data_IF_195083929223
#
_entry.id   IF_195083929223
#
_cell.length_a   1.000
_cell.length_b   1.000
_cell.length_c   1.000
_cell.angle_alpha   90.00
_cell.angle_beta   90.00
_cell.angle_gamma   90.00
#
_symmetry.space_group_name_H-M   'P 1'
#
loop_
_entity.id
_entity.type
_entity.pdbx_description
1 polymer ?
#
# COMPACT_ATOMS: atom_id res chain seq x y z
N UNK A 1 72.54 45.80 -28.52
CA UNK A 1 71.32 45.83 -29.86
C UNK A 1 70.19 45.24 -29.12
N UNK A 2 69.39 46.10 -29.54
CA UNK A 2 67.25 45.49 -29.72
C UNK A 2 67.05 45.40 -28.41
N UNK A 3 65.57 46.30 -27.90
CA UNK A 3 64.96 46.73 -27.24
C UNK A 3 64.17 44.94 -26.67
N UNK A 4 63.22 45.39 -26.09
CA UNK A 4 61.74 44.95 -25.76
C UNK A 4 61.41 44.08 -24.77
N UNK A 5 60.58 44.03 -24.00
CA UNK A 5 59.82 44.64 -23.53
C UNK A 5 58.15 43.94 -22.14
N UNK A 6 57.44 44.68 -21.49
CA UNK A 6 56.71 44.54 -20.40
C UNK A 6 56.22 42.82 -20.30
N UNK A 7 55.62 42.89 -18.96
CA UNK A 7 54.60 41.70 -18.68
C UNK A 7 54.34 42.31 -17.23
N UNK A 8 53.51 43.02 -16.55
CA UNK A 8 52.99 42.69 -14.94
C UNK A 8 51.92 41.31 -15.12
N UNK A 9 52.11 40.59 -14.26
CA UNK A 9 50.60 39.60 -13.75
C UNK A 9 51.33 39.38 -12.38
N UNK A 10 50.45 40.34 -10.80
CA UNK A 10 50.45 40.34 -9.71
C UNK A 10 49.49 39.15 -9.65
N UNK A 11 49.00 37.77 -9.27
CA UNK A 11 48.37 36.99 -8.92
C UNK A 11 48.48 36.81 -7.63
N UNK A 12 47.21 37.57 -6.45
CA UNK A 12 47.51 37.38 -5.20
C UNK A 12 46.61 36.00 -5.35
N UNK A 13 47.14 35.42 -4.44
CA UNK A 13 46.60 33.81 -3.69
C UNK A 13 46.26 34.52 -2.30
N UNK A 14 44.34 34.69 -2.44
CA UNK A 14 43.96 34.93 -0.97
C UNK A 14 43.80 33.35 -0.38
N UNK A 15 43.90 32.99 0.41
CA UNK A 15 43.24 32.24 1.79
C UNK A 15 41.76 32.55 1.71
N UNK A 16 40.77 32.09 1.79
CA UNK A 16 39.23 31.64 2.44
C UNK A 16 39.02 30.58 2.29
N UNK A 17 38.99 30.21 3.30
CA UNK A 17 37.53 28.65 3.65
C UNK A 17 36.05 29.17 3.30
N UNK A 18 35.47 28.67 2.59
CA UNK A 18 34.20 28.34 3.26
C UNK A 18 33.31 27.34 2.58
N UNK A 19 32.90 26.44 3.78
CA UNK A 19 32.19 25.40 3.83
C UNK A 19 30.91 25.16 2.66
N UNK A 20 30.62 24.19 2.38
CA UNK A 20 29.53 23.90 1.54
C UNK A 20 29.57 22.05 2.51
N UNK A 21 28.36 22.19 2.96
CA UNK A 21 27.77 21.47 3.76
C UNK A 21 26.91 20.47 2.74
N UNK A 22 26.91 19.57 2.34
CA UNK A 22 26.28 18.68 1.81
C UNK A 22 26.63 17.47 2.91
N UNK A 23 25.40 16.95 3.54
CA UNK A 23 25.46 16.03 4.75
C UNK A 23 24.57 14.76 3.52
N UNK A 24 25.55 14.23 3.14
CA UNK A 24 25.44 12.79 2.97
C UNK A 24 25.32 11.92 4.09
N UNK A 25 24.07 11.28 4.77
CA UNK A 25 23.60 10.79 6.03
C UNK A 25 23.68 9.20 5.14
N UNK A 26 25.01 8.47 4.94
CA UNK A 26 24.96 6.85 5.04
C UNK A 26 24.14 6.91 6.32
N UNK A 27 23.34 5.83 6.39
CA UNK A 27 23.17 5.07 7.62
C UNK A 27 24.25 4.27 7.86
N UNK A 28 24.88 4.66 8.79
CA UNK A 28 25.85 3.61 9.93
C UNK A 28 24.78 2.46 10.28
N UNK A 29 25.01 1.56 10.23
CA UNK A 29 24.52 0.48 11.18
C UNK A 29 25.24 0.28 12.67
N UNK A 30 24.98 0.15 13.12
CA UNK A 30 24.88 0.02 14.81
C UNK A 30 24.15 -0.21 15.69
N UNK A 31 24.55 -1.14 16.71
CA UNK A 31 24.04 -2.04 17.24
C UNK A 31 22.31 -2.01 18.07
N UNK A 32 21.66 -3.06 18.19
CA UNK A 32 20.42 -3.01 19.01
C UNK A 32 20.25 -3.17 20.50
N UNK A 33 19.68 -2.01 20.93
CA UNK A 33 19.48 -2.12 22.34
C UNK A 33 18.56 -0.99 22.82
N UNK A 34 17.52 -0.74 22.39
CA UNK A 34 16.17 0.07 23.07
C UNK A 34 14.95 -0.21 22.32
N UNK A 35 14.01 -1.09 23.30
CA UNK A 35 12.33 -1.31 23.38
C UNK A 35 11.78 -0.96 21.99
N UNK A 36 12.20 -1.24 20.61
CA UNK A 36 11.64 -1.42 19.36
C UNK A 36 10.69 -2.44 19.49
N UNK A 37 8.95 -2.46 19.30
CA UNK A 37 8.59 -3.37 19.28
C UNK A 37 8.89 -4.67 18.70
N UNK A 38 8.74 -5.75 18.85
CA UNK A 38 9.28 -6.54 17.80
C UNK A 38 8.83 -7.01 16.77
N UNK A 39 9.14 -7.24 15.46
CA UNK A 39 8.96 -7.15 13.83
C UNK A 39 7.33 -8.57 14.12
N UNK A 40 6.66 -8.15 13.56
CA UNK A 40 5.59 -8.94 13.65
C UNK A 40 5.40 -10.01 12.80
N UNK A 41 5.77 -11.49 13.50
CA UNK A 41 5.90 -12.65 12.90
C UNK A 41 5.35 -12.85 12.01
N UNK A 42 4.05 -12.39 11.74
CA UNK A 42 2.74 -12.66 10.84
C UNK A 42 2.14 -11.51 10.19
N UNK A 43 1.48 -11.50 8.95
CA UNK A 43 0.70 -10.30 8.20
C UNK A 43 -0.60 -10.11 9.50
N UNK A 44 -0.97 -8.97 9.63
CA UNK A 44 -2.43 -8.36 10.01
C UNK A 44 -2.76 -7.10 9.90
N UNK A 45 -3.81 -7.17 8.76
CA UNK A 45 -5.20 -6.55 8.16
C UNK A 45 -6.20 -6.33 8.95
N UNK A 46 -6.64 -5.15 9.85
CA UNK A 46 -8.19 -5.30 10.12
C UNK A 46 -8.71 -4.69 9.15
N UNK A 47 -8.77 -4.20 7.61
CA UNK A 47 -9.38 -3.48 6.97
C UNK A 47 -11.04 -4.36 6.65
N UNK A 48 -11.25 -5.88 6.53
CA UNK A 48 -12.35 -6.44 6.48
C UNK A 48 -13.18 -6.12 7.84
N UNK A 49 -12.50 -6.80 8.73
CA UNK A 49 -13.50 -6.24 10.27
C UNK A 49 -13.73 -4.70 10.30
N UNK A 50 -12.76 -3.74 9.79
CA UNK A 50 -12.89 -2.32 10.41
C UNK A 50 -14.45 -2.46 9.19
N UNK A 51 -14.43 -2.60 8.11
CA UNK A 51 -15.22 -2.38 6.85
C UNK A 51 -16.50 -3.25 7.52
N UNK A 52 -16.52 -4.59 8.14
CA UNK A 52 -17.82 -4.80 8.56
C UNK A 52 -18.68 -4.52 9.76
N UNK A 53 -17.42 -3.68 10.63
CA UNK A 53 -18.51 -3.28 11.67
C UNK A 53 -18.85 -1.86 10.76
N UNK A 54 -18.23 -1.23 10.06
CA UNK A 54 -18.75 0.46 9.77
C UNK A 54 -20.32 0.13 9.06
N UNK A 55 -20.21 -1.07 7.97
CA UNK A 55 -21.23 -1.38 7.22
C UNK A 55 -22.03 -2.31 8.32
N UNK A 56 -22.41 -2.52 9.35
CA UNK A 56 -23.81 -3.16 10.50
C UNK A 56 -24.19 -1.30 11.15
N UNK A 57 -22.89 -0.65 11.45
CA UNK A 57 -23.76 0.50 12.23
C UNK A 57 -24.12 2.02 11.32
N UNK A 58 -23.49 1.84 10.37
CA UNK A 58 -23.99 2.93 9.47
C UNK A 58 -24.94 2.20 8.00
N UNK A 59 -26.20 2.78 7.63
CA UNK A 59 -26.71 2.40 6.53
C UNK A 59 -26.38 2.94 5.11
N UNK A 60 -26.06 4.11 5.19
CA UNK A 60 -25.55 4.49 3.88
C UNK A 60 -24.13 4.37 3.64
N UNK A 61 -23.38 3.90 4.59
CA UNK A 61 -22.39 2.94 4.16
C UNK A 61 -22.74 1.91 3.54
N UNK A 62 -23.64 0.96 4.35
CA UNK A 62 -23.98 -0.41 3.68
C UNK A 62 -24.76 -0.18 2.04
N UNK A 63 -25.53 1.27 1.91
CA UNK A 63 -26.26 1.38 0.43
C UNK A 63 -24.83 1.72 0.17
N UNK A 64 -23.30 2.29 0.05
CA UNK A 64 -22.72 2.25 -0.82
C UNK A 64 -21.72 1.27 -1.64
N UNK A 65 -21.78 0.55 -0.15
CA UNK A 65 -21.44 -1.04 -0.56
C UNK A 65 -22.04 -1.86 -1.65
N UNK A 66 -23.41 -1.75 -1.53
CA UNK A 66 -24.21 -2.44 -2.54
C UNK A 66 -23.99 -1.99 -3.61
N UNK A 67 -23.61 -0.80 -3.60
CA UNK A 67 -23.72 0.07 -5.38
C UNK A 67 -22.49 -0.25 -5.51
N UNK A 68 -21.11 0.22 -5.13
CA UNK A 68 -20.00 -0.53 -5.25
C UNK A 68 -20.05 -2.20 -5.82
N UNK A 69 -20.08 -2.59 -5.33
CA UNK A 69 -20.64 -3.98 -5.86
C UNK A 69 -21.24 -4.20 -7.49
N UNK A 70 -22.13 -3.67 -7.18
CA UNK A 70 -23.01 -3.50 -8.73
C UNK A 70 -22.56 -2.70 -9.40
N UNK A 71 -21.44 -1.65 -9.28
CA UNK A 71 -20.98 -0.80 -10.38
C UNK A 71 -19.59 -2.06 -10.69
N UNK A 72 -18.88 -2.73 -9.59
CA UNK A 72 -17.97 -3.58 -10.54
C UNK A 72 -18.75 -5.00 -11.33
N UNK A 73 -19.95 -5.16 -10.95
CA UNK A 73 -20.38 -6.16 -12.12
C UNK A 73 -21.29 -5.36 -13.04
N UNK A 74 -21.89 -4.54 -13.28
CA UNK A 74 -22.09 -3.75 -14.16
C UNK A 74 -20.32 -3.19 -15.30
N UNK A 75 -19.45 -3.06 -14.36
CA UNK A 75 -18.28 -2.77 -15.08
C UNK A 75 -17.32 -4.04 -16.36
N UNK A 76 -17.70 -5.14 -15.48
CA UNK A 76 -17.33 -6.46 -16.37
C UNK A 76 -18.03 -6.74 -17.17
N UNK A 77 -19.60 -6.70 -17.54
CA UNK A 77 -20.46 -6.51 -18.68
C UNK A 77 -19.88 -5.17 -19.56
N UNK A 78 -19.91 -4.26 -19.43
CA UNK A 78 -19.51 -3.07 -20.21
C UNK A 78 -18.22 -3.45 -20.54
N UNK A 79 -17.21 -3.83 -20.10
CA UNK A 79 -16.07 -4.76 -20.61
C UNK A 79 -15.80 -6.08 -22.12
N UNK A 80 -17.05 -6.42 -21.35
CA UNK A 80 -16.95 -7.84 -22.18
C UNK A 80 -18.10 -7.59 -23.59
N UNK A 81 -18.59 -6.35 -23.47
CA UNK A 81 -19.49 -5.74 -24.81
C UNK A 81 -18.64 -4.56 -25.49
N UNK A 82 -17.29 -4.46 -24.90
CA UNK A 82 -16.16 -3.39 -25.82
C UNK A 82 -16.66 -2.10 -25.64
N UNK A 83 -17.68 -1.87 -24.66
CA UNK A 83 -17.97 -0.27 -24.26
C UNK A 83 -16.95 0.41 -23.08
N UNK A 84 -16.18 0.30 -23.27
CA UNK A 84 -14.77 0.75 -22.41
C UNK A 84 -13.88 1.23 -23.15
N UNK A 85 -13.02 2.21 -23.14
CA UNK A 85 -12.32 2.56 -24.16
C UNK A 85 -10.84 1.72 -23.14
N UNK A 86 -9.81 1.80 -24.79
CA UNK A 86 -8.83 0.54 -24.61
C UNK A 86 -7.48 0.67 -23.51
N UNK A 87 -7.17 2.22 -23.15
CA UNK A 87 -6.09 2.31 -22.58
C UNK A 87 -6.29 1.82 -20.79
N UNK A 88 -7.50 2.18 -20.56
CA UNK A 88 -7.77 2.32 -18.90
C UNK A 88 -7.09 2.55 -18.01
N UNK A 89 -5.93 3.21 -18.35
CA UNK A 89 -4.91 3.57 -17.41
C UNK A 89 -5.46 5.04 -16.29
N UNK A 90 -5.33 4.45 -15.28
CA UNK A 90 -5.40 5.65 -14.62
C UNK A 90 -4.34 5.76 -13.94
N UNK A 91 -3.82 7.34 -13.98
CA UNK A 91 -2.46 7.46 -12.63
C UNK A 91 -2.89 8.29 -11.40
N UNK A 92 -3.09 7.57 -10.13
CA UNK A 92 -3.70 7.55 -8.42
C UNK A 92 -2.39 8.91 -8.22
N UNK A 93 -2.71 9.53 -7.86
CA UNK A 93 -1.72 10.69 -7.41
C UNK A 93 -2.02 10.53 -5.63
N UNK A 94 -0.52 10.47 -5.03
CA UNK A 94 -0.18 10.09 -3.55
C UNK A 94 -0.25 10.72 -2.77
N UNK A 95 -0.32 11.04 -1.64
CA UNK A 95 0.13 11.76 -0.13
C UNK A 95 0.64 10.97 0.40
N UNK A 96 1.54 11.18 0.84
CA UNK A 96 2.38 10.56 2.37
C UNK A 96 2.29 11.33 3.35
N UNK A 97 1.53 10.96 4.63
CA UNK A 97 1.76 11.57 6.20
C UNK A 97 2.17 10.73 6.86
N UNK A 98 3.52 11.54 7.15
CA UNK A 98 4.58 11.01 8.18
C UNK A 98 4.72 11.23 9.35
N UNK A 99 4.10 10.27 10.36
CA UNK A 99 4.02 10.76 11.77
C UNK A 99 4.74 10.04 12.60
N UNK A 100 5.89 10.59 12.94
CA UNK A 100 7.21 10.08 13.28
C UNK A 100 7.34 10.50 15.36
N UNK A 101 7.81 9.69 16.03
CA UNK A 101 8.07 10.28 17.43
C UNK A 101 9.70 9.71 17.26
N UNK A 102 10.67 9.02 16.83
CA UNK A 102 11.94 8.87 16.74
C UNK A 102 12.30 9.28 15.32
N UNK A 103 13.75 10.04 14.90
CA UNK A 103 14.37 9.80 13.80
C UNK A 103 13.99 8.64 12.51
N UNK A 104 14.35 7.36 13.42
CA UNK A 104 14.25 5.97 12.57
C UNK A 104 12.67 5.85 11.96
N UNK A 105 11.37 6.64 12.56
CA UNK A 105 10.26 6.62 12.15
C UNK A 105 9.76 7.71 11.29
N UNK A 106 11.08 8.48 11.05
CA UNK A 106 10.79 9.54 10.04
C UNK A 106 11.39 8.98 8.34
N UNK A 107 10.28 8.40 7.77
CA UNK A 107 10.97 7.14 6.86
C UNK A 107 11.32 8.60 5.57
N UNK A 108 12.61 8.16 4.88
CA UNK A 108 13.36 8.98 4.01
C UNK A 108 12.10 8.89 2.54
N UNK A 109 12.72 10.11 2.07
CA UNK A 109 11.86 10.17 0.73
C UNK A 109 11.99 9.36 -0.34
N UNK A 110 13.80 8.91 -0.12
CA UNK A 110 14.27 7.81 -1.00
C UNK A 110 13.25 6.52 -0.70
N UNK A 111 12.71 5.84 0.55
CA UNK A 111 12.33 5.01 0.61
C UNK A 111 10.74 4.97 0.30
N UNK A 112 10.09 6.43 0.52
CA UNK A 112 9.10 6.54 0.07
C UNK A 112 8.74 6.46 -1.63
N UNK A 113 10.14 6.98 -2.66
CA UNK A 113 9.74 6.50 -3.62
C UNK A 113 10.54 5.25 -4.21
N UNK A 114 10.86 4.76 -3.32
CA UNK A 114 10.98 3.02 -3.36
C UNK A 114 9.77 2.53 -3.33
N UNK A 115 8.73 2.82 -2.35
CA UNK A 115 7.63 2.29 -2.14
C UNK A 115 6.72 2.40 -3.49
N UNK A 116 6.36 3.84 -4.15
CA UNK A 116 6.00 4.26 -5.26
C UNK A 116 6.58 3.25 -6.51
N UNK A 117 7.74 2.64 -6.86
CA UNK A 117 8.32 2.54 -7.55
C UNK A 117 7.92 1.21 -7.36
N UNK A 118 7.72 0.29 -6.39
CA UNK A 118 6.91 -1.24 -5.86
C UNK A 118 5.52 -1.46 -6.13
N UNK A 119 4.45 -0.40 -6.02
CA UNK A 119 2.95 -0.25 -6.50
C UNK A 119 3.52 -0.53 -7.74
N UNK A 120 3.94 0.78 -8.84
CA UNK A 120 3.70 0.54 -10.49
C UNK A 120 4.76 -0.68 -10.94
N UNK A 121 4.90 -1.30 -10.25
CA UNK A 121 5.90 -2.73 -10.27
C UNK A 121 4.94 -3.81 -10.28
N UNK A 122 4.41 -3.86 -8.91
CA UNK A 122 3.31 -4.64 -8.80
C UNK A 122 1.81 -4.20 -9.86
N UNK A 123 1.51 -3.36 -9.58
CA UNK A 123 0.28 -3.31 -10.22
C UNK A 123 0.42 -3.07 -12.13
N UNK A 124 1.65 -2.67 -12.24
CA UNK A 124 2.07 -2.81 -13.94
C UNK A 124 2.31 -4.26 -14.49
N UNK A 125 2.64 -5.32 -13.45
CA UNK A 125 3.16 -6.88 -13.83
C UNK A 125 4.39 -6.92 -14.04
N UNK A 126 5.26 -6.09 -13.32
CA UNK A 126 6.59 -5.94 -14.13
C UNK A 126 7.54 -6.02 -12.91
N UNK A 127 7.01 -6.93 -11.66
CA UNK A 127 7.88 -7.18 -10.52
C UNK A 127 8.55 -8.36 -10.77
N UNK A 128 9.82 -8.45 -10.19
CA UNK A 128 10.99 -9.38 -11.16
C UNK A 128 10.57 -10.60 -10.33
N UNK A 129 9.57 -10.91 -9.43
CA UNK A 129 9.24 -11.95 -9.19
C UNK A 129 7.88 -12.25 -9.80
N UNK A 130 7.11 -11.72 -10.54
CA UNK A 130 5.88 -12.54 -11.50
C UNK A 130 6.25 -13.79 -11.66
N UNK A 131 7.73 -14.28 -12.49
CA UNK A 131 7.80 -15.45 -13.10
C UNK A 131 8.01 -16.85 -11.93
N UNK A 132 7.43 -16.57 -10.81
CA UNK A 132 7.48 -17.19 -10.36
C UNK A 132 5.73 -17.88 -9.81
N UNK A 133 4.69 -17.04 -10.59
CA UNK A 133 3.55 -17.34 -10.87
C UNK A 133 3.15 -19.14 -11.00
N UNK A 134 2.68 -20.20 -10.10
CA UNK A 134 2.40 -21.38 -10.70
C UNK A 134 1.76 -21.32 -12.30
N UNK A 135 2.20 -22.34 -13.00
CA UNK A 135 1.46 -22.38 -14.50
C UNK A 135 0.10 -22.36 -14.12
N UNK A 136 -0.96 -23.33 -13.41
CA UNK A 136 -2.14 -23.54 -12.85
C UNK A 136 -3.15 -21.89 -13.03
N UNK A 137 -1.83 -20.76 -12.35
CA UNK A 137 -2.41 -19.85 -12.26
C UNK A 137 -2.07 -18.58 -13.46
N UNK A 138 -1.26 -19.09 -13.94
CA UNK A 138 -1.07 -18.01 -15.33
C UNK A 138 -2.13 -17.30 -16.25
N UNK A 139 -3.27 -18.42 -16.21
CA UNK A 139 -4.50 -17.74 -16.91
C UNK A 139 -5.14 -17.28 -16.21
N UNK A 140 -4.95 -16.87 -14.81
CA UNK A 140 -5.90 -15.48 -14.14
C UNK A 140 -4.96 -15.21 -13.53
N UNK A 141 -3.38 -14.77 -14.28
CA UNK A 141 -3.11 -13.37 -13.69
C UNK A 141 -3.87 -12.17 -14.25
N UNK A 142 -3.78 -11.34 -13.64
CA UNK A 142 -4.25 -9.66 -13.91
C UNK A 142 -3.29 -9.29 -15.11
N UNK A 143 -1.80 -9.22 -15.12
CA UNK A 143 -1.37 -8.94 -16.32
C UNK A 143 -1.34 -7.69 -15.73
N UNK A 144 -1.08 -6.65 -16.69
CA UNK A 144 -0.76 -4.94 -16.01
C UNK A 144 -2.32 -5.33 -15.87
N UNK A 145 -2.55 -4.31 -14.38
CA UNK A 145 -4.10 -3.84 -14.07
C UNK A 145 -4.62 -2.48 -14.87
N UNK A 146 -3.54 -1.39 -15.27
CA UNK A 146 -3.74 0.04 -15.73
C UNK A 146 -4.07 0.58 -14.47
N UNK A 147 -3.39 0.63 -13.65
CA UNK A 147 -3.50 1.81 -12.39
C UNK A 147 -1.81 1.77 -11.85
N UNK A 148 -1.44 3.06 -12.04
CA UNK A 148 -0.40 3.65 -11.87
C UNK A 148 -0.35 4.85 -10.73
N UNK A 149 1.09 4.88 -10.04
CA UNK A 149 0.71 5.43 -8.62
C UNK A 149 1.80 6.80 -8.69
N UNK A 150 1.91 8.13 -8.80
CA UNK A 150 2.37 8.96 -8.66
C UNK A 150 2.39 9.77 -7.11
N UNK A 151 3.79 10.05 -6.56
CA UNK A 151 3.71 10.87 -5.67
C UNK A 151 3.57 12.26 -5.74
N UNK A 152 2.59 13.23 -5.11
CA UNK A 152 2.05 14.13 -5.01
C UNK A 152 2.67 15.14 -3.89
N UNK A 153 2.82 14.69 -2.68
CA UNK A 153 3.24 15.01 -1.32
C UNK A 153 3.95 14.44 -0.54
N UNK A 154 5.05 14.84 0.10
CA UNK A 154 5.13 14.30 1.56
C UNK A 154 5.08 14.82 2.65
N UNK A 155 3.76 14.92 3.25
CA UNK A 155 3.74 15.86 4.66
C UNK A 155 4.56 15.25 5.68
N UNK A 156 5.36 15.72 6.91
CA UNK A 156 5.66 15.00 7.89
C UNK A 156 4.85 15.80 9.11
N UNK A 157 5.22 14.89 10.19
CA UNK A 157 4.98 15.72 11.82
C UNK A 157 5.69 14.85 12.78
N UNK A 158 6.19 15.70 13.57
CA UNK A 158 6.77 14.96 14.89
C UNK A 158 5.50 14.90 15.82
N UNK A 159 5.00 13.75 16.68
CA UNK A 159 4.48 13.06 17.77
C UNK A 159 4.74 12.90 18.83
N UNK A 160 4.47 13.02 20.21
CA UNK A 160 4.71 11.98 21.52
C UNK A 160 4.30 10.97 21.17
N UNK A 161 3.12 10.91 20.65
CA UNK A 161 2.18 9.35 20.63
C UNK A 161 3.69 8.03 20.27
N UNK A 162 3.20 7.40 20.83
CA UNK A 162 4.33 6.03 20.88
C UNK A 162 3.14 5.22 19.76
N UNK A 163 2.09 5.23 19.73
CA UNK A 163 1.02 4.52 19.07
C UNK A 163 0.09 4.62 18.59
N UNK A 164 -0.90 4.18 17.44
CA UNK A 164 -2.09 4.78 17.00
C UNK A 164 -3.29 3.57 17.08
N UNK A 165 -4.66 3.79 17.63
CA UNK A 165 -5.23 2.79 17.46
C UNK A 165 -6.19 2.59 16.07
N UNK A 166 -6.25 1.72 15.48
CA UNK A 166 -7.18 1.52 14.16
C UNK A 166 -8.52 1.76 14.43
N UNK A 167 -9.28 1.92 15.47
CA UNK A 167 -10.77 2.14 15.53
C UNK A 167 -10.95 3.55 15.67
N UNK A 168 -9.74 4.71 16.18
CA UNK A 168 -9.86 5.99 16.75
C UNK A 168 -9.67 7.28 15.66
N UNK A 169 -9.34 6.81 14.58
CA UNK A 169 -8.53 7.59 13.33
C UNK A 169 -7.62 8.44 14.00
N UNK A 170 -7.16 8.83 15.38
CA UNK A 170 -6.53 9.99 15.56
C UNK A 170 -4.82 9.59 14.77
N UNK A 171 -4.85 9.34 14.26
CA UNK A 171 -3.56 9.82 13.41
C UNK A 171 -3.70 10.45 12.01
N UNK A 172 -5.20 10.47 11.45
CA UNK A 172 -5.68 11.35 10.70
C UNK A 172 -6.26 12.71 10.89
N UNK A 173 -6.27 12.80 12.03
CA UNK A 173 -6.63 14.37 12.90
C UNK A 173 -5.27 15.17 13.79
N UNK A 174 -5.03 16.55 12.81
CA UNK A 174 -4.12 17.09 13.29
C UNK A 174 -4.67 17.81 14.85
N UNK A 175 -5.63 17.95 15.58
CA UNK A 175 -6.44 17.70 16.96
C UNK A 175 -5.80 16.95 17.63
N UNK A 176 -6.05 15.34 17.31
CA UNK A 176 -5.62 14.37 18.23
C UNK A 176 -3.43 14.02 17.90
N UNK A 177 -2.95 15.30 17.12
CA UNK A 177 -1.24 15.00 17.00
C UNK A 177 -1.29 14.35 15.34
N UNK A 178 -2.36 13.96 14.76
CA UNK A 178 -1.87 13.51 13.93
C UNK A 178 -2.23 14.04 12.71
N UNK A 179 -2.01 14.19 10.95
CA UNK A 179 -2.32 14.97 9.75
C UNK A 179 -3.63 14.93 9.21
N UNK A 180 -4.32 16.03 8.61
CA UNK A 180 -5.43 15.80 8.13
C UNK A 180 -5.02 15.10 6.94
N UNK A 181 -6.25 14.79 5.98
CA UNK A 181 -5.99 14.61 4.67
C UNK A 181 -5.81 15.61 3.58
N UNK A 182 -5.13 15.31 2.27
CA UNK A 182 -5.13 15.98 1.80
C UNK A 182 -5.68 16.15 0.23
N UNK A 183 -6.72 16.60 0.50
CA UNK A 183 -8.11 16.45 -0.55
C UNK A 183 -8.39 14.87 -0.68
N UNK A 184 -9.02 14.41 0.03
CA UNK A 184 -9.48 12.82 -0.09
C UNK A 184 -10.27 12.70 -1.10
N UNK A 185 -11.13 13.76 -1.59
CA UNK A 185 -11.11 13.61 -3.55
C UNK A 185 -10.60 12.99 -4.22
N UNK A 186 -9.44 13.72 -4.33
CA UNK A 186 -8.55 13.97 -5.27
C UNK A 186 -7.14 13.33 -5.12
N UNK A 187 -6.60 12.76 -3.82
CA UNK A 187 -5.48 12.19 -3.60
C UNK A 187 -5.69 10.82 -2.70
N UNK A 188 -5.40 9.79 -2.43
CA UNK A 188 -5.34 8.48 -2.07
C UNK A 188 -3.95 9.14 -1.19
N UNK A 189 -4.40 8.89 0.31
CA UNK A 189 -3.68 9.21 1.24
C UNK A 189 -3.25 8.15 2.36
N UNK A 190 -1.86 8.32 2.54
CA UNK A 190 -1.37 7.05 2.83
C UNK A 190 -0.33 7.84 4.18
N UNK A 191 -1.15 7.39 5.78
CA UNK A 191 -0.42 7.72 6.93
C UNK A 191 0.69 6.92 7.07
N UNK A 192 1.80 7.26 7.38
CA UNK A 192 2.91 6.52 7.78
C UNK A 192 2.82 6.67 9.67
N UNK A 193 2.79 5.50 10.29
CA UNK A 193 2.89 5.64 11.82
C UNK A 193 3.75 4.53 12.38
N UNK A 194 4.17 5.00 13.73
CA UNK A 194 5.18 4.56 14.43
C UNK A 194 4.92 3.12 14.83
N UNK A 195 3.31 2.46 15.24
CA UNK A 195 3.13 1.54 15.89
C UNK A 195 1.17 1.65 15.62
N UNK A 196 0.62 0.73 14.62
CA UNK A 196 -0.47 0.51 15.11
C UNK A 196 -1.26 -0.89 15.31
N UNK A 197 -2.36 0.28 16.35
CA UNK A 197 -2.67 -1.16 18.18
C UNK A 197 -4.70 -1.42 17.43
N UNK A 198 -4.42 -2.20 17.59
CA UNK A 198 -5.68 -3.18 17.27
C UNK A 198 -6.88 -2.43 18.68
N UNK A 199 -8.50 -2.55 18.46
CA UNK A 199 -9.43 -2.14 19.19
C UNK A 199 -9.04 -2.36 20.81
N UNK A 200 -8.40 -3.82 21.02
CA UNK A 200 -8.13 -4.36 22.19
C UNK A 200 -6.59 -3.82 22.33
N UNK A 201 -5.83 -2.67 22.13
CA UNK A 201 -4.96 -1.88 22.32
C UNK A 201 -3.95 -3.34 22.18
N UNK A 202 -3.54 -4.17 21.26
CA UNK A 202 -2.54 -4.85 20.86
C UNK A 202 -1.91 -4.72 19.65
N UNK A 203 -0.56 -4.47 20.08
CA UNK A 203 0.18 -4.43 18.45
C UNK A 203 0.31 -5.33 17.72
N UNK A 204 1.12 -5.38 16.15
CA UNK A 204 0.86 -6.09 15.49
C UNK A 204 0.36 -6.05 13.98
N UNK A 205 -0.28 -5.05 14.05
CA UNK A 205 -1.20 -4.42 12.37
C UNK A 205 -0.13 -4.11 11.82
N UNK A 206 0.19 -4.69 10.37
CA UNK A 206 1.26 -3.75 9.14
C UNK A 206 0.64 -2.60 8.85
N UNK A 207 -0.73 -2.64 8.47
CA UNK A 207 -1.29 -1.77 8.01
C UNK A 207 -2.82 -2.02 8.10
N UNK A 208 -3.56 -0.89 7.11
CA UNK A 208 -5.43 -1.02 7.06
C UNK A 208 -5.43 -0.11 5.90
N UNK A 209 -6.31 -0.35 5.65
CA UNK A 209 -7.27 1.01 4.42
C UNK A 209 -8.72 0.63 4.90
N UNK A 210 -9.06 1.81 4.10
CA UNK A 210 -10.46 2.40 3.65
C UNK A 210 -11.21 1.84 2.22
N UNK A 211 -12.01 1.11 2.46
CA UNK A 211 -12.68 0.71 1.26
C UNK A 211 -13.82 1.86 0.32
N UNK A 212 -13.98 1.49 -0.75
CA UNK A 212 -14.23 2.78 -1.74
C UNK A 212 -15.98 3.35 -0.92
N UNK A 213 -16.45 2.73 -0.08
CA UNK A 213 -17.57 3.21 0.90
C UNK A 213 -17.64 4.72 1.63
N UNK A 214 -16.46 4.32 1.96
CA UNK A 214 -15.39 5.72 2.91
C UNK A 214 -14.78 6.78 1.94
N UNK A 215 -14.99 6.48 0.46
CA UNK A 215 -14.79 7.55 -0.62
C UNK A 215 -14.68 8.85 -0.15
N UNK A 216 -13.82 9.77 -0.57
CA UNK A 216 -14.12 11.36 -0.31
C UNK A 216 -14.47 11.67 1.21
N UNK A 217 -14.16 10.52 2.21
CA UNK A 217 -14.03 11.12 3.57
C UNK A 217 -13.14 11.86 4.27
N UNK A 218 -13.11 12.22 5.47
CA UNK A 218 -11.78 13.18 5.52
C UNK A 218 -11.14 12.37 6.32
N UNK A 219 -11.26 10.85 6.23
CA UNK A 219 -9.96 9.70 6.80
C UNK A 219 -10.18 8.68 6.01
N UNK A 220 -10.52 8.81 4.67
CA UNK A 220 -10.62 7.84 3.89
C UNK A 220 -8.79 7.71 3.00
N UNK A 221 -8.71 6.63 2.79
CA UNK A 221 -6.95 5.94 2.84
C UNK A 221 -6.29 5.17 3.43
N UNK A 222 -5.02 4.73 3.57
CA UNK A 222 -4.44 4.12 3.96
C UNK A 222 -3.45 4.35 5.68
N UNK A 223 -3.84 3.45 6.17
CA UNK A 223 -2.45 3.55 7.52
C UNK A 223 -1.61 2.26 7.45
N UNK A 224 -0.09 2.76 7.15
CA UNK A 224 0.78 1.85 7.66
C UNK A 224 2.01 2.07 8.68
N UNK A 225 2.16 0.87 8.83
CA UNK A 225 3.22 0.89 9.91
C UNK A 225 4.84 1.53 9.57
N UNK A 226 5.88 2.42 9.81
CA UNK A 226 7.21 2.56 9.34
C UNK A 226 7.73 1.65 9.29
N UNK A 227 7.72 0.74 9.68
CA UNK A 227 8.33 -0.93 9.64
C UNK A 227 8.47 -1.91 8.13
N UNK A 228 6.86 -1.00 7.95
CA UNK A 228 6.59 -2.65 6.61
C UNK A 228 6.33 -1.16 5.56
N UNK A 229 7.07 -0.01 4.97
CA UNK A 229 6.66 0.54 3.44
C UNK A 229 8.08 0.44 3.35
N UNK A 230 8.29 0.52 1.39
CA UNK A 230 9.28 0.54 1.16
C UNK A 230 10.29 -1.29 1.31
N UNK A 231 11.50 -0.33 1.32
CA UNK A 231 12.63 -1.57 0.47
C UNK A 231 13.76 -1.49 1.91
N UNK A 232 13.93 -0.58 1.72
CA UNK A 232 15.77 -0.24 2.60
C UNK A 232 15.45 0.67 3.87
N UNK A 233 15.79 -0.59 4.59
CA UNK A 233 15.11 0.22 6.84
C UNK A 233 13.55 -0.69 6.63
N UNK A 234 13.70 -1.36 5.84
CA UNK A 234 11.81 -2.23 6.45
C UNK A 234 12.26 -3.17 7.07
N UNK A 235 11.36 -3.77 7.84
CA UNK A 235 11.63 -4.73 8.47
C UNK A 235 11.05 -6.30 7.94
N UNK A 236 12.08 -7.52 7.80
CA UNK A 236 11.86 -8.53 7.03
C UNK A 236 11.05 -9.34 8.02
N UNK A 237 9.58 -10.22 7.82
CA UNK A 237 9.21 -10.74 6.47
C UNK A 237 9.10 -9.79 5.47
N UNK A 238 8.45 -8.34 6.14
CA UNK A 238 7.37 -7.51 4.97
C UNK A 238 8.60 -6.13 5.02
N UNK A 239 9.18 -6.70 4.05
CA UNK A 239 10.11 -5.75 3.92
C UNK A 239 10.44 -5.47 1.83
N UNK A 240 9.59 -5.65 1.22
CA UNK A 240 9.33 -5.91 0.09
C UNK A 240 8.81 -4.74 -0.59
N UNK A 241 7.64 -3.64 0.54
CA UNK A 241 6.68 -2.98 0.04
C UNK A 241 5.21 -3.15 -0.03
N UNK A 242 4.89 -4.81 0.14
CA UNK A 242 3.78 -5.41 -0.42
C UNK A 242 2.54 -5.28 0.66
N UNK A 243 2.78 -4.64 2.02
CA UNK A 243 2.28 -4.03 2.60
C UNK A 243 1.19 -3.26 2.15
N UNK A 244 1.90 -2.18 1.23
CA UNK A 244 1.16 -1.03 0.54
C UNK A 244 0.67 -1.63 -0.53
N UNK A 245 1.45 -2.48 -0.80
CA UNK A 245 0.39 -3.28 -2.54
C UNK A 245 -0.70 -3.68 -1.84
N UNK A 246 -0.41 -4.98 -0.74
CA UNK A 246 -1.98 -5.29 0.00
C UNK A 246 -2.93 -4.22 0.50
N UNK A 247 -2.79 -2.77 0.78
CA UNK A 247 -3.76 -2.43 1.76
C UNK A 247 -4.27 -1.50 0.24
N UNK A 248 -3.53 -1.03 -1.01
CA UNK A 248 -4.06 -0.51 -1.52
C UNK A 248 -5.47 -1.06 -2.27
N UNK A 249 -4.81 -2.54 -2.33
CA UNK A 249 -6.01 -3.77 -2.81
C UNK A 249 -7.24 -3.55 -2.19
N UNK A 250 -7.13 -3.42 -1.08
CA UNK A 250 -7.89 -2.89 -0.11
C UNK A 250 -9.20 -1.46 -0.34
N UNK A 251 -8.43 -0.80 -0.64
CA UNK A 251 -8.74 1.11 -1.49
C UNK A 251 -9.21 0.82 -2.32
N UNK A 252 -8.76 -0.27 -3.18
CA UNK A 252 -9.30 -0.61 -4.61
C UNK A 252 -10.34 -1.78 -4.53
N UNK A 253 -11.30 -2.04 -3.75
CA UNK A 253 -12.20 -2.78 -3.32
C UNK A 253 -11.97 -4.60 -3.66
N UNK A 254 -10.92 -4.59 -3.27
CA UNK A 254 -10.38 -6.23 -2.88
C UNK A 254 -10.40 -6.56 -1.39
N UNK A 255 -11.42 -7.40 -1.15
CA UNK A 255 -11.58 -8.57 0.20
C UNK A 255 -10.36 -8.86 -0.33
N UNK A 256 -10.29 -9.79 1.39
CA UNK A 256 -8.99 -10.91 1.17
C UNK A 256 -9.81 -12.19 0.69
N UNK A 257 -8.90 -12.93 0.24
CA UNK A 257 -9.31 -14.63 -0.37
C UNK A 257 -10.13 -15.36 0.09
N UNK A 258 -10.14 -15.37 1.65
CA UNK A 258 -11.31 -16.38 2.31
C UNK A 258 -12.52 -15.37 2.76
N UNK A 259 -12.65 -13.91 2.10
CA UNK A 259 -13.94 -12.76 2.99
C UNK A 259 -13.79 -12.24 4.05
N UNK A 260 -14.70 -11.94 4.79
CA UNK A 260 -14.84 -10.93 5.78
C UNK A 260 -14.31 -11.41 6.95
N UNK A 261 -14.46 -12.77 7.05
CA UNK A 261 -13.68 -13.25 8.68
C UNK A 261 -12.60 -14.41 7.86
N UNK A 262 -11.36 -14.44 9.18
CA UNK A 262 -10.18 -15.67 9.25
C UNK A 262 -11.16 -16.88 9.17
N UNK A 263 -12.26 -17.00 9.22
CA UNK A 263 -13.08 -18.39 9.30
C UNK A 263 -13.16 -18.91 7.78
N UNK A 264 -13.27 -17.52 6.80
CA UNK A 264 -13.03 -18.31 5.37
C UNK A 264 -13.99 -19.13 5.06
N UNK A 265 -13.65 -19.43 3.79
CA UNK A 265 -14.85 -20.11 2.57
C UNK A 265 -15.73 -19.01 2.32
N UNK A 266 -15.38 -17.71 2.01
CA UNK A 266 -16.53 -16.76 1.77
C UNK A 266 -15.92 -16.05 0.52
N UNK A 267 -16.74 -15.68 -0.56
CA UNK A 267 -16.30 -14.74 -1.64
C UNK A 267 -15.60 -13.48 -1.34
N UNK A 268 -14.77 -13.61 -2.02
CA UNK A 268 -13.65 -12.45 -2.48
C UNK A 268 -14.14 -11.29 -3.57
N UNK A 269 -15.37 -11.84 -3.97
CA UNK A 269 -16.21 -11.30 -5.10
C UNK A 269 -15.46 -11.30 -6.04
N UNK A 270 -14.37 -12.49 -6.18
CA UNK A 270 -13.51 -12.63 -7.24
C UNK A 270 -13.46 -13.48 -8.10
N UNK A 271 -14.07 -14.40 -8.96
CA UNK A 271 -14.42 -15.69 -9.90
C UNK A 271 -12.86 -16.38 -9.87
N UNK A 272 -12.20 -15.90 -10.16
CA UNK A 272 -10.64 -16.54 -10.89
C UNK A 272 -9.98 -17.01 -9.22
N UNK A 273 -10.08 -16.37 -8.60
CA UNK A 273 -9.58 -16.83 -6.88
C UNK A 273 -10.53 -17.67 -6.51
N UNK A 274 -9.45 -19.34 -6.13
CA UNK A 274 -10.04 -20.39 -5.53
C UNK A 274 -10.39 -19.38 -4.20
N UNK A 275 -11.49 -20.31 -3.21
CA UNK A 275 -12.27 -19.63 -2.44
C UNK A 275 -11.19 -20.36 -0.97
N UNK A 276 -10.92 -19.60 -0.38
CA UNK A 276 -10.38 -19.93 0.72
C UNK A 276 -10.90 -20.16 2.14
N UNK A 277 -10.39 -21.36 2.80
CA UNK A 277 -10.96 -21.43 4.06
C UNK A 277 -10.28 -20.68 5.30
N UNK A 278 -9.09 -19.40 5.06
CA UNK A 278 -8.65 -18.96 6.26
C UNK A 278 -7.16 -18.39 5.28
N UNK A 279 -6.81 -17.32 6.27
CA UNK A 279 -5.25 -16.83 5.45
C UNK A 279 -4.29 -17.95 5.93
N UNK A 280 -3.30 -17.81 4.79
CA UNK A 280 -2.35 -18.05 4.65
C UNK A 280 -1.09 -17.27 5.00
N UNK A 281 0.15 -18.11 5.47
CA UNK A 281 1.52 -17.36 6.27
C UNK A 281 2.62 -17.87 5.90
N UNK A 282 3.87 -16.79 6.01
CA UNK A 282 4.95 -17.19 5.89
C UNK A 282 5.65 -17.45 4.12
N UNK A 283 5.94 -18.49 3.74
CA UNK A 283 5.73 -19.17 2.58
C UNK A 283 6.07 -20.34 2.27
N UNK A 284 4.33 -20.63 1.92
CA UNK A 284 3.92 -21.86 1.45
C UNK A 284 4.35 -22.62 -0.12
N UNK A 285 4.66 -23.67 0.02
CA UNK A 285 5.27 -24.55 -1.09
C UNK A 285 3.33 -24.76 -1.90
N UNK A 286 3.75 -24.54 -3.20
CA UNK A 286 2.92 -25.17 -4.36
C UNK A 286 2.86 -26.58 -4.45
N UNK A 287 1.80 -26.89 -4.99
CA UNK A 287 0.43 -26.86 -4.44
C UNK A 287 0.19 -26.74 -3.10
N UNK A 288 -0.94 -25.89 -2.76
CA UNK A 288 -1.22 -25.51 -1.19
C UNK A 288 -2.76 -25.77 -0.89
N UNK A 289 -3.03 -27.55 -1.49
CA UNK A 289 -4.55 -27.75 -1.52
C UNK A 289 -4.65 -27.68 0.41
N UNK A 290 -5.72 -26.30 0.23
CA UNK A 290 -7.02 -26.20 1.14
C UNK A 290 -8.77 -27.09 0.67
N UNK A 291 -9.49 -26.94 2.04
CA UNK A 291 -11.47 -27.28 1.71
C UNK A 291 -11.98 -26.65 1.97
N UNK A 292 -12.82 -26.35 1.20
CA UNK A 292 -14.26 -25.26 1.73
C UNK A 292 -16.01 -26.12 0.56
N UNK A 293 -16.73 -25.99 1.49
CA UNK A 293 -17.92 -26.82 1.36
C UNK A 293 -17.51 -27.80 0.38
N UNK A 294 -16.70 -28.78 1.42
CA UNK A 294 -15.84 -30.02 -0.02
C UNK A 294 -15.14 -30.32 -0.94
N UNK A 295 -14.86 -29.31 -0.97
CA UNK A 295 -14.27 -28.74 -2.34
C UNK A 295 -12.85 -28.50 -2.21
N UNK A 296 -11.94 -29.83 -2.03
CA UNK A 296 -10.58 -29.22 -2.23
C UNK A 296 -9.52 -28.81 -3.92
N UNK A 297 -8.95 -27.54 -3.20
CA UNK A 297 -8.41 -26.93 -4.48
C UNK A 297 -7.03 -25.74 -3.83
N UNK A 298 -6.16 -26.17 -4.72
CA UNK A 298 -4.88 -25.27 -4.33
C UNK A 298 -5.58 -24.16 -4.18
N UNK A 299 -4.69 -23.41 -3.46
CA UNK A 299 -5.08 -21.93 -2.93
C UNK A 299 -3.52 -20.86 -3.80
N UNK A 300 -4.57 -19.98 -4.13
CA UNK A 300 -3.84 -18.96 -4.89
C UNK A 300 -3.24 -17.96 -3.60
N UNK A 301 -2.10 -18.71 -2.65
CA UNK A 301 -1.25 -17.90 -1.99
C UNK A 301 -0.47 -17.03 -1.81
N UNK A 302 -0.04 -16.69 -3.26
CA UNK A 302 0.85 -15.73 -3.60
C UNK A 302 -0.23 -14.31 -4.21
N UNK A 303 -1.63 -14.48 -4.31
CA UNK A 303 -2.26 -13.15 -4.16
C UNK A 303 -1.56 -12.04 -3.45
N UNK A 304 -1.70 -10.93 -3.89
CA UNK A 304 -1.18 -9.93 -3.29
C UNK A 304 -2.09 -9.77 -1.78
N UNK A 305 -3.44 -10.20 -2.09
CA UNK A 305 -4.71 -9.97 -0.66
C UNK A 305 -4.58 -11.59 -0.32
N UNK A 306 -3.30 -12.41 -0.01
CA UNK A 306 -3.15 -13.09 0.68
C UNK A 306 -2.34 -12.41 2.22
N UNK A 307 -2.56 -13.47 3.52
CA UNK A 307 -1.16 -13.19 4.04
C UNK A 307 0.35 -13.60 4.03
N UNK A 308 0.50 -14.35 3.08
CA UNK A 308 2.21 -14.59 2.77
C UNK A 308 2.94 -13.52 3.15
N UNK A 309 4.64 -13.66 3.01
CA UNK A 309 5.49 -12.59 3.40
C UNK A 309 5.40 -11.93 2.48
N UNK A 310 5.93 -10.81 1.92
CA UNK A 310 6.25 -10.26 1.10
C UNK A 310 7.01 -11.29 -0.20
N UNK A 311 7.82 -11.63 0.29
CA UNK A 311 8.47 -12.64 -0.95
C UNK A 311 7.74 -13.94 -1.60
N UNK A 312 6.54 -14.15 -0.95
CA UNK A 312 5.85 -15.16 -1.41
C UNK A 312 4.73 -14.39 -2.35
N UNK A 313 4.08 -13.38 -2.35
CA UNK A 313 2.87 -12.59 -2.88
C UNK A 313 3.37 -11.79 -4.40
N UNK A 314 3.17 -12.11 -5.42
CA UNK A 314 3.50 -11.33 -6.28
C UNK A 314 2.54 -11.11 -7.67
N UNK A 315 1.23 -11.67 -7.43
CA UNK A 315 0.32 -11.41 -8.60
C UNK A 315 -1.04 -11.01 -7.76
N UNK A 316 -1.77 -10.33 -8.83
CA UNK A 316 -3.52 -10.07 -8.81
C UNK A 316 -4.24 -10.76 -9.89
N UNK A 317 -5.36 -11.02 -9.72
CA UNK A 317 -5.99 -11.31 -10.26
C UNK A 317 -6.58 -11.07 -11.48
N UNK A 318 -7.28 -11.27 -12.60
CA UNK A 318 -8.11 -10.49 -14.17
C UNK A 318 -9.33 -10.03 -13.20
N UNK A 319 -10.30 -11.22 -12.57
CA UNK A 319 -10.98 -10.33 -11.95
C UNK A 319 -10.98 -9.03 -10.26
N UNK A 320 -10.01 -9.31 -10.20
CA UNK A 320 -9.43 -8.43 -9.20
C UNK A 320 -8.98 -6.98 -9.95
N UNK A 321 -8.21 -7.21 -10.96
CA UNK A 321 -8.01 -6.27 -11.62
C UNK A 321 -9.57 -5.17 -11.87
N UNK A 322 -10.19 -6.49 -12.79
CA UNK A 322 -11.77 -5.65 -13.19
C UNK A 322 -12.10 -4.72 -12.07
N UNK A 323 -12.57 -5.28 -11.11
CA UNK A 323 -12.44 -4.67 -9.38
C UNK A 323 -12.26 -3.14 -9.38
N UNK A 324 -10.79 -3.68 -9.82
CA UNK A 324 -9.74 -2.14 -8.89
C UNK A 324 -10.29 -1.38 -10.07
N UNK A 325 -10.43 -1.29 -11.34
CA UNK A 325 -10.43 -0.49 -12.52
C UNK A 325 -12.42 -0.07 -12.13
N UNK A 326 -12.73 -0.54 -11.91
CA UNK A 326 -14.29 -0.35 -11.56
C UNK A 326 -14.61 0.79 -10.08
N UNK A 327 -13.83 0.69 -9.64
CA UNK A 327 -13.30 1.71 -8.73
C UNK A 327 -12.99 3.09 -9.19
N UNK A 328 -11.80 2.97 -9.96
CA UNK A 328 -11.35 4.47 -10.33
C UNK A 328 -12.01 4.45 -11.82
N UNK A 329 -13.15 3.59 -12.59
CA UNK A 329 -14.14 4.36 -13.43
C UNK A 329 -14.56 5.66 -13.50
N UNK A 330 -14.91 6.16 -14.40
CA UNK A 330 -15.62 7.65 -14.56
C UNK A 330 -16.92 7.60 -13.93
N UNK A 331 -17.95 6.50 -13.50
CA UNK A 331 -18.93 6.34 -12.66
C UNK A 331 -18.53 5.69 -11.45
N UNK A 332 -17.29 5.31 -11.14
CA UNK A 332 -16.56 4.78 -10.23
C UNK A 332 -16.50 5.86 -8.87
N UNK A 333 -16.49 5.06 -8.05
CA UNK A 333 -16.28 5.29 -6.34
C UNK A 333 -15.51 6.47 -5.98
N UNK A 334 -14.44 6.75 -6.70
CA UNK A 334 -13.28 6.60 -6.95
C UNK A 334 -12.81 7.52 -8.08
N UNK A 335 -13.32 7.95 -8.76
CA UNK A 335 -13.53 8.80 -10.02
C UNK A 335 -13.05 9.73 -10.11
N UNK A 336 -13.17 10.68 -8.78
CA UNK A 336 -12.21 12.13 -8.39
C UNK A 336 -10.21 12.12 -8.46
N UNK A 337 -10.14 10.35 -8.27
CA UNK A 337 -8.50 10.27 -8.54
C UNK A 337 -7.91 10.26 -9.92
N UNK A 338 -8.59 10.60 -10.92
CA UNK A 338 -8.37 10.65 -12.32
C UNK A 338 -8.38 12.00 -12.85
#
# INVERSE_FOLDING_TARGET
>A
MKKLLFGALILSFMSACNSDNISNQEEASQDVSTSSGMPASKRACPSDLIREKALKSDPALRAKFEANELQSENFLRDLSMGKVLADGTVEIPVVFNVIYNTAAQNVSDARIAEQIAVLNADYGATNSDINKIPAAFQPSAAGNVKISFKLVATNRKQSTKTAWRSDLEEMKKATTGGINATDPTKNMNIWVVNSILDENNQPGTLGYAYYPESAGLWYDGLVIGYQYIGKTGASAPFNLGRTVTHEVGHYLNLPHLWGSSNAGCQTDYSNDTPTSPGPNYGTPSYPLNRTCGGVSRSQMFMNYMDYVDDKAMFMFSANQKTRMQAVVAAAGPRAGLR
#
